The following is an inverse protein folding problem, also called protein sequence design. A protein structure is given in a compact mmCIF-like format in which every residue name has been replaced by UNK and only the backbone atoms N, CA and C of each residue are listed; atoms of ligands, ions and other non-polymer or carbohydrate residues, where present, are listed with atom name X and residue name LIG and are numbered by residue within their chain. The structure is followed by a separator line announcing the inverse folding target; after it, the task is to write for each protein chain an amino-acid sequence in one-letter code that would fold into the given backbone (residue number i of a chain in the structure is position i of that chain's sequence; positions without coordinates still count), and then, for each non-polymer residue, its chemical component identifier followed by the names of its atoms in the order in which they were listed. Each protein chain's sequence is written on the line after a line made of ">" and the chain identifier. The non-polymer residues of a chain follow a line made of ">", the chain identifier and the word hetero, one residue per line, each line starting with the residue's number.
data_IF_701349046214
#
_entry.id   IF_701349046214
#
_cell.length_a   1.000
_cell.length_b   1.000
_cell.length_c   1.000
_cell.angle_alpha   90.00
_cell.angle_beta   90.00
_cell.angle_gamma   90.00
#
_symmetry.space_group_name_H-M   'P 1'
#
loop_
_entity.id
_entity.type
_entity.pdbx_description
1 polymer ?
#
# COMPACT_ATOMS: atom_id res chain seq x y z
N UNK A 1 -6.45 6.47 2.95
CA UNK A 1 -6.63 4.63 2.32
C UNK A 1 -7.61 4.13 3.97
N UNK A 2 -8.40 3.63 3.82
CA UNK A 2 -9.25 3.46 4.83
C UNK A 2 -9.26 1.71 4.58
N UNK A 3 -9.32 1.12 3.22
CA UNK A 3 -9.03 -0.19 3.10
C UNK A 3 -8.38 -0.25 1.86
N UNK A 4 -7.39 -1.54 1.48
CA UNK A 4 -6.70 -1.53 0.18
C UNK A 4 -6.84 -3.46 0.33
N UNK A 5 -7.63 -3.90 -0.84
CA UNK A 5 -7.76 -4.87 -0.79
C UNK A 5 -7.27 -5.65 -2.22
N UNK A 6 -6.66 -6.60 -2.36
CA UNK A 6 -6.15 -7.32 -3.60
C UNK A 6 -6.47 -8.45 -3.42
N UNK A 7 -7.50 -9.32 -4.59
CA UNK A 7 -7.93 -10.46 -4.78
C UNK A 7 -6.48 -11.05 -5.57
N UNK A 8 -6.24 -12.47 -4.54
CA UNK A 8 -5.28 -13.23 -5.11
C UNK A 8 -4.93 -14.45 -4.88
N UNK A 9 -4.47 -15.71 -5.19
CA UNK A 9 -4.24 -16.46 -4.46
C UNK A 9 -3.20 -16.32 -3.80
N UNK A 10 -3.45 -16.97 -2.30
CA UNK A 10 -2.77 -17.19 -1.19
C UNK A 10 -1.24 -17.51 -1.03
N UNK A 11 -0.25 -16.44 -1.27
CA UNK A 11 1.12 -16.82 -1.56
C UNK A 11 1.71 -17.02 -0.24
N UNK A 12 2.12 -17.78 0.61
CA UNK A 12 3.04 -17.08 2.11
C UNK A 12 3.98 -16.67 1.50
N UNK A 13 4.36 -15.88 2.48
CA UNK A 13 5.42 -14.06 2.15
C UNK A 13 6.61 -15.34 2.94
N UNK A 14 7.09 -15.45 1.51
CA UNK A 14 8.84 -16.55 1.52
C UNK A 14 9.17 -16.83 0.15
N UNK A 15 7.73 -17.39 -0.75
CA UNK A 15 7.88 -17.77 -1.80
C UNK A 15 7.92 -17.03 -3.25
N UNK A 16 8.98 -16.89 -3.71
CA UNK A 16 8.86 -16.05 -5.05
C UNK A 16 7.82 -17.56 -6.12
N UNK A 17 6.62 -17.08 -6.68
CA UNK A 17 6.01 -17.86 -7.14
C UNK A 17 5.84 -16.51 -8.44
N UNK A 18 6.71 -16.60 -9.61
CA UNK A 18 6.65 -16.05 -11.18
C UNK A 18 5.09 -15.94 -11.56
N UNK A 19 4.21 -16.76 -10.98
CA UNK A 19 2.68 -16.85 -11.32
C UNK A 19 1.94 -15.76 -10.58
N UNK A 20 1.62 -15.42 -9.39
CA UNK A 20 1.31 -15.20 -8.52
C UNK A 20 0.52 -13.79 -8.84
N UNK A 21 -0.75 -13.74 -9.07
CA UNK A 21 -1.42 -12.34 -9.32
C UNK A 21 -0.77 -11.50 -8.37
N UNK A 22 -0.56 -12.20 -7.02
CA UNK A 22 -0.14 -10.95 -5.99
C UNK A 22 1.28 -9.95 -5.98
N UNK A 23 2.10 -10.66 -6.92
CA UNK A 23 3.36 -10.02 -7.35
C UNK A 23 3.53 -9.27 -8.32
N UNK A 24 2.21 -8.69 -8.81
CA UNK A 24 2.23 -8.17 -10.54
C UNK A 24 1.95 -6.39 -9.78
N UNK A 25 1.98 -5.79 -8.99
CA UNK A 25 2.09 -4.56 -8.63
C UNK A 25 1.12 -4.07 -8.52
N UNK A 26 -0.18 -4.23 -8.75
CA UNK A 26 -1.79 -4.14 -8.87
C UNK A 26 -1.74 -2.72 -7.49
N UNK A 27 -1.47 -3.51 -6.21
CA UNK A 27 -1.46 -2.76 -5.13
C UNK A 27 -0.69 -1.37 -5.30
N UNK A 28 0.38 -1.40 -5.39
CA UNK A 28 1.20 -0.38 -5.97
C UNK A 28 0.65 0.61 -6.68
N UNK A 29 -0.08 0.25 -7.65
CA UNK A 29 -0.77 1.08 -8.78
C UNK A 29 -1.90 1.86 -8.38
N UNK A 30 -2.92 0.86 -7.66
CA UNK A 30 -3.70 1.53 -6.68
C UNK A 30 -3.56 2.41 -5.89
N UNK A 31 -2.41 2.44 -5.11
CA UNK A 31 -1.46 3.20 -4.26
C UNK A 31 -1.12 4.29 -5.08
N UNK A 32 -0.37 4.37 -6.10
CA UNK A 32 0.17 5.43 -7.16
C UNK A 32 -1.31 6.25 -7.60
N UNK A 33 -2.44 5.64 -7.67
CA UNK A 33 -3.09 6.15 -8.29
C UNK A 33 -4.04 7.21 -7.30
N UNK A 34 -4.49 6.64 -5.96
CA UNK A 34 -4.81 7.55 -4.84
C UNK A 34 -3.60 9.00 -4.35
N UNK A 35 -2.48 8.41 -4.47
CA UNK A 35 -1.62 9.28 -4.02
C UNK A 35 -1.89 10.50 -5.22
N UNK A 36 -1.99 10.33 -6.64
CA UNK A 36 -2.19 10.86 -7.86
C UNK A 36 -3.61 12.16 -7.38
N UNK A 37 -4.64 11.29 -6.83
CA UNK A 37 -6.24 12.16 -6.68
C UNK A 37 -5.85 12.94 -6.05
N UNK A 38 -5.12 12.45 -4.47
CA UNK A 38 -4.97 13.05 -3.68
C UNK A 38 -4.13 14.50 -3.54
N UNK A 39 -3.55 14.27 -4.28
CA UNK A 39 -2.42 15.53 -5.00
C UNK A 39 -3.09 16.43 -5.56
N UNK A 40 -3.89 15.96 -6.94
CA UNK A 40 -5.33 16.80 -7.68
C UNK A 40 -5.98 17.62 -6.61
N UNK A 41 -6.10 17.27 -5.35
CA UNK A 41 -6.88 17.66 -4.51
C UNK A 41 -6.44 18.29 -3.95
N UNK A 42 -4.72 18.75 -3.86
CA UNK A 42 -4.70 19.43 -2.95
C UNK A 42 -4.14 19.36 -1.33
N UNK A 43 -3.94 18.06 -1.40
CA UNK A 43 -3.22 17.03 -0.39
C UNK A 43 -1.77 17.25 -0.41
N UNK A 44 -1.37 17.23 0.79
CA UNK A 44 0.28 17.21 1.07
C UNK A 44 0.85 15.78 1.35
N UNK A 45 -0.42 15.17 2.11
CA UNK A 45 -0.11 13.76 2.71
C UNK A 45 -1.40 12.43 2.89
N UNK A 46 -0.75 11.18 2.40
CA UNK A 46 -1.49 10.37 2.60
C UNK A 46 -1.76 9.57 3.92
N UNK A 47 -2.71 8.99 4.50
CA UNK A 47 -2.49 8.13 6.08
C UNK A 47 -3.14 6.97 5.39
N UNK A 48 -2.77 5.60 5.93
CA UNK A 48 -3.21 4.46 5.42
C UNK A 48 -3.48 3.55 6.95
N UNK A 49 -4.84 3.22 6.94
CA UNK A 49 -5.38 2.32 7.89
C UNK A 49 -4.35 0.90 7.89
N UNK A 50 -3.55 0.90 9.29
CA UNK A 50 -3.17 -0.56 8.34
C UNK A 50 -2.87 -1.60 9.84
N UNK A 51 -3.43 -2.19 8.78
CA UNK A 51 -3.09 -3.81 10.19
C UNK A 51 -1.44 -4.08 10.76
N UNK A 52 -1.00 -4.71 11.71
CA UNK A 52 0.20 -4.66 12.10
C UNK A 52 1.18 -5.40 11.36
N UNK A 53 0.85 -6.62 10.85
CA UNK A 53 1.46 -7.62 9.57
C UNK A 53 1.81 -6.82 8.62
N UNK A 54 0.81 -5.60 8.08
CA UNK A 54 0.97 -5.05 6.53
C UNK A 54 1.86 -3.63 6.67
N UNK A 55 2.62 -3.66 7.68
CA UNK A 55 3.26 -2.56 7.81
C UNK A 55 4.34 -2.14 7.16
N UNK A 56 5.43 -3.49 6.94
CA UNK A 56 6.29 -3.70 6.58
C UNK A 56 6.08 -3.41 4.91
N UNK A 57 4.75 -3.99 4.18
CA UNK A 57 4.30 -3.45 2.97
C UNK A 57 4.65 -1.99 2.47
N UNK A 58 3.98 -1.56 3.16
CA UNK A 58 3.95 0.24 3.63
C UNK A 58 5.17 0.98 3.54
N UNK A 59 6.14 0.33 4.12
CA UNK A 59 7.35 0.46 4.31
C UNK A 59 8.21 0.37 3.22
N UNK A 60 8.17 -0.26 2.39
CA UNK A 60 8.51 -0.79 0.96
C UNK A 60 8.36 0.90 -0.11
N UNK A 61 7.28 1.12 0.06
CA UNK A 61 6.85 1.93 -0.63
C UNK A 61 6.64 3.57 -0.22
N UNK A 62 7.64 3.39 1.04
CA UNK A 62 8.23 4.75 1.37
C UNK A 62 7.06 5.57 2.62
N UNK A 63 6.21 4.83 2.99
CA UNK A 63 5.39 5.25 4.54
C UNK A 63 6.12 5.29 5.52
N UNK A 64 5.86 6.02 6.25
CA UNK A 64 6.51 5.53 7.91
C UNK A 64 5.17 5.52 8.88
N UNK A 65 5.52 5.52 10.07
CA UNK A 65 4.31 5.44 11.19
C UNK A 65 4.50 6.60 11.40
N UNK A 66 2.61 6.73 11.57
CA UNK A 66 2.42 7.77 12.10
C UNK A 66 1.10 7.71 12.97
N UNK A 67 1.45 7.71 14.37
CA UNK A 67 0.79 7.35 15.28
C UNK A 67 -0.10 6.14 14.92
N UNK A 68 -1.26 5.96 15.11
CA UNK A 68 -1.84 4.32 14.62
C UNK A 68 -1.90 4.23 12.72
N UNK A 69 -1.29 4.85 12.21
CA UNK A 69 -1.51 5.59 10.82
C UNK A 69 -0.19 4.74 10.16
N UNK A 70 -0.13 4.69 8.61
CA UNK A 70 0.89 3.96 7.92
C UNK A 70 0.95 5.64 6.77
N UNK A 71 2.10 6.95 7.31
CA UNK A 71 1.96 7.64 6.52
C UNK A 71 2.76 8.52 5.65
N UNK A 72 2.48 8.94 4.05
CA UNK A 72 3.11 9.50 3.03
C UNK A 72 3.21 10.79 3.19
N UNK A 73 4.21 11.59 2.54
CA UNK A 73 3.82 12.98 2.07
C UNK A 73 4.00 12.87 0.56
N UNK A 74 2.80 13.70 -0.12
CA UNK A 74 2.53 13.26 -1.78
C UNK A 74 2.46 14.50 -2.31
#
# INVERSE_FOLDING_TARGET
>A
IREIKIFGNVVPLGKHDEKGWQHRGLGSELLNEAENISKQNGKDRMLVISGIGVRNYFRKLGYERVGPYMGKAI
#
